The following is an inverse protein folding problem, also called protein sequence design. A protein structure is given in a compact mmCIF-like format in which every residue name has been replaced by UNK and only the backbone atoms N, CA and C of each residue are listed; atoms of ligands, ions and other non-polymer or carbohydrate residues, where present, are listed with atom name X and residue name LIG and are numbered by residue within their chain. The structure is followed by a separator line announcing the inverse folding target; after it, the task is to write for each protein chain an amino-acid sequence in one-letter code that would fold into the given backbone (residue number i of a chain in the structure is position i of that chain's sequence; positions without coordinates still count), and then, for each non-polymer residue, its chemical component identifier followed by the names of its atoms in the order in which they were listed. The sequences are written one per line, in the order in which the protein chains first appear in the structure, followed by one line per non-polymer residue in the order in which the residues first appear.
data_IF_696461806641
#
_entry.id   IF_696461806641
#
_cell.length_a   1.000
_cell.length_b   1.000
_cell.length_c   1.000
_cell.angle_alpha   90.00
_cell.angle_beta   90.00
_cell.angle_gamma   90.00
#
_symmetry.space_group_name_H-M   'P 1'
#
loop_
_entity.id
_entity.type
_entity.pdbx_description
1 polymer ?
#
# COMPACT_ATOMS: atom_id res chain seq x y z
N UNK A 1 -23.87 31.38 -0.57
CA UNK A 1 -22.31 32.16 0.10
C UNK A 1 -21.66 30.86 0.33
N UNK A 2 -20.60 30.73 -0.24
CA UNK A 2 -19.99 29.14 -0.61
C UNK A 2 -19.18 29.33 0.76
N UNK A 3 -19.53 28.74 1.90
CA UNK A 3 -18.42 28.57 3.21
C UNK A 3 -17.58 27.86 2.62
N UNK A 4 -15.96 28.72 2.59
CA UNK A 4 -14.57 28.55 2.17
C UNK A 4 -13.93 27.07 3.72
N UNK A 5 -14.50 26.25 3.16
CA UNK A 5 -14.08 25.12 4.78
C UNK A 5 -12.15 25.13 3.95
N UNK A 6 -11.53 25.64 4.93
CA UNK A 6 -10.09 25.61 5.32
C UNK A 6 -9.63 24.62 5.58
N UNK A 7 -9.46 23.42 4.84
CA UNK A 7 -8.81 21.95 5.44
C UNK A 7 -7.49 22.13 5.53
N UNK A 8 -6.30 21.67 6.54
CA UNK A 8 -5.03 22.34 6.38
C UNK A 8 -4.61 20.53 7.02
N UNK A 9 -3.60 20.08 5.91
CA UNK A 9 -3.01 19.03 5.90
C UNK A 9 -1.95 18.87 7.04
N UNK A 10 -2.27 18.05 8.05
CA UNK A 10 -1.54 18.01 9.83
C UNK A 10 -0.45 16.75 9.26
N UNK A 11 0.76 16.92 9.53
CA UNK A 11 1.56 16.08 9.92
C UNK A 11 1.40 14.44 10.03
N UNK A 12 1.36 13.61 9.55
CA UNK A 12 0.81 12.55 9.83
C UNK A 12 -0.90 11.60 9.54
N UNK A 13 -0.71 12.35 8.23
CA UNK A 13 -2.60 12.04 7.14
C UNK A 13 -3.88 12.81 8.06
N UNK A 14 -4.34 13.48 9.19
CA UNK A 14 -5.00 14.03 9.81
C UNK A 14 -5.06 15.44 8.87
N UNK A 15 -6.67 16.16 8.88
CA UNK A 15 -6.85 17.34 8.06
C UNK A 15 -7.42 18.13 9.89
N UNK A 16 -6.74 18.98 10.04
CA UNK A 16 -7.35 19.88 10.66
C UNK A 16 -7.96 21.09 10.40
N UNK A 17 -9.70 20.90 10.61
CA UNK A 17 -10.34 22.19 10.49
C UNK A 17 -10.27 23.46 11.09
N UNK A 18 -9.62 24.48 10.57
CA UNK A 18 -9.86 25.84 11.60
C UNK A 18 -10.41 26.58 11.04
N UNK A 19 -11.22 26.92 11.84
CA UNK A 19 -12.36 28.22 11.87
C UNK A 19 -13.68 27.42 11.66
N UNK A 20 -14.53 26.78 12.67
CA UNK A 20 -15.79 26.15 12.15
C UNK A 20 -16.26 27.47 12.75
N UNK A 21 -17.20 28.23 12.03
CA UNK A 21 -18.19 29.33 12.97
C UNK A 21 -19.33 28.14 11.88
N UNK A 22 -20.43 27.74 13.21
CA UNK A 22 -21.67 27.42 13.20
C UNK A 22 -21.90 26.75 11.11
N UNK A 23 -21.51 25.86 10.60
CA UNK A 23 -22.11 26.02 9.02
C UNK A 23 -22.30 23.91 9.22
N UNK A 24 -23.18 23.32 9.55
CA UNK A 24 -24.13 22.28 8.99
C UNK A 24 -23.02 21.88 7.76
N UNK A 25 -22.38 20.96 7.85
CA UNK A 25 -21.60 19.96 6.17
C UNK A 25 -22.33 18.89 6.26
N UNK A 26 -23.34 19.29 5.19
CA UNK A 26 -24.16 17.97 4.94
C UNK A 26 -23.12 16.80 4.33
N UNK A 27 -23.85 15.52 4.29
CA UNK A 27 -23.71 14.29 4.71
C UNK A 27 -23.31 14.20 2.53
N UNK A 28 -23.78 14.96 1.88
CA UNK A 28 -23.60 15.34 0.48
C UNK A 28 -22.29 15.88 0.04
N UNK A 29 -22.11 16.39 0.68
CA UNK A 29 -20.67 17.62 0.58
C UNK A 29 -19.18 16.85 1.61
N UNK A 30 -19.52 15.96 2.48
CA UNK A 30 -19.10 14.64 2.33
C UNK A 30 -18.47 13.70 1.34
N UNK A 31 -19.45 13.01 1.07
CA UNK A 31 -19.71 12.08 0.11
C UNK A 31 -18.75 12.36 -1.16
N UNK A 32 -19.49 13.75 -1.87
CA UNK A 32 -18.55 14.08 -2.76
C UNK A 32 -17.09 14.65 -2.55
N UNK A 33 -16.65 15.05 -1.43
CA UNK A 33 -15.16 15.26 -1.52
C UNK A 33 -14.36 13.92 -1.30
N UNK A 34 -15.22 13.01 -0.44
CA UNK A 34 -14.54 11.46 -0.85
C UNK A 34 -14.68 10.79 -1.68
N UNK A 35 -15.28 11.58 -2.99
CA UNK A 35 -15.28 10.77 -4.69
C UNK A 35 -14.39 11.43 -5.13
N UNK A 36 -13.66 12.55 -4.68
CA UNK A 36 -12.63 13.35 -5.48
C UNK A 36 -11.31 12.68 -4.84
N UNK A 37 -11.28 12.43 -3.99
CA UNK A 37 -10.05 12.26 -3.38
C UNK A 37 -9.29 10.45 -3.53
N UNK A 38 -8.06 11.03 -3.75
CA UNK A 38 -7.31 9.40 -4.25
C UNK A 38 -6.99 8.77 -3.38
N UNK A 39 -6.83 9.32 -1.62
CA UNK A 39 -6.64 8.39 -0.52
C UNK A 39 -6.81 9.38 0.88
N UNK A 40 -7.68 9.90 1.42
CA UNK A 40 -7.69 10.62 2.32
C UNK A 40 -8.77 10.76 3.65
N UNK A 41 -8.78 11.41 4.49
CA UNK A 41 -9.05 11.92 5.28
C UNK A 41 -10.20 13.56 5.47
N UNK A 42 -11.19 12.90 6.17
CA UNK A 42 -11.74 14.31 6.83
C UNK A 42 -11.42 14.26 8.18
N UNK A 43 -11.58 15.37 8.75
CA UNK A 43 -11.96 15.95 9.59
C UNK A 43 -12.75 16.87 10.25
N UNK A 44 -14.29 16.69 11.05
CA UNK A 44 -15.19 17.29 11.39
C UNK A 44 -15.35 17.67 12.75
N UNK A 45 -15.54 18.58 13.27
CA UNK A 45 -15.09 18.95 14.74
C UNK A 45 -16.54 20.15 14.98
N UNK A 46 -17.05 19.99 16.08
CA UNK A 46 -18.73 20.02 16.03
C UNK A 46 -18.99 20.79 17.43
N UNK A 47 -19.30 21.47 18.68
CA UNK A 47 -19.75 21.97 19.26
C UNK A 47 -18.90 21.80 20.55
N UNK A 48 -19.19 21.80 21.68
CA UNK A 48 -18.06 21.24 22.73
C UNK A 48 -17.60 19.47 23.06
N UNK A 49 -18.01 18.93 21.48
CA UNK A 49 -17.70 17.74 21.05
C UNK A 49 -16.79 18.02 19.98
N UNK A 50 -15.69 18.15 19.83
CA UNK A 50 -14.93 18.06 18.47
C UNK A 50 -15.28 16.89 17.77
N UNK A 51 -15.74 16.53 16.50
CA UNK A 51 -16.42 15.22 15.92
C UNK A 51 -15.24 15.25 14.74
N UNK A 52 -14.71 14.47 14.94
CA UNK A 52 -13.34 13.77 13.81
C UNK A 52 -13.87 13.00 13.01
N UNK A 53 -14.52 13.16 11.95
CA UNK A 53 -14.37 12.08 10.85
C UNK A 53 -13.62 11.99 10.03
N UNK A 54 -12.92 10.73 10.35
CA UNK A 54 -11.96 10.00 9.11
C UNK A 54 -12.05 9.31 8.42
N UNK A 55 -11.62 10.04 6.86
CA UNK A 55 -11.82 8.77 5.73
C UNK A 55 -10.41 8.29 5.17
N UNK A 56 -10.37 6.89 4.83
CA UNK A 56 -9.30 5.78 4.53
C UNK A 56 -10.23 5.08 3.37
N UNK A 57 -10.14 5.06 2.20
CA UNK A 57 -10.53 3.74 1.78
C UNK A 57 -10.08 2.75 1.51
N UNK A 58 -8.33 2.91 1.76
CA UNK A 58 -7.86 2.11 1.48
C UNK A 58 -7.20 1.42 3.11
N UNK A 59 -7.72 1.82 4.17
CA UNK A 59 -7.52 1.68 5.42
C UNK A 59 -6.38 1.65 5.80
N UNK A 60 -5.07 2.78 5.49
CA UNK A 60 -3.34 1.98 5.40
C UNK A 60 -3.17 3.12 6.58
N UNK A 61 -3.89 4.80 6.61
CA UNK A 61 -3.83 5.70 7.09
C UNK A 61 -4.18 5.28 8.77
N UNK A 62 -3.29 5.60 9.77
CA UNK A 62 -3.41 5.75 11.30
C UNK A 62 -4.94 5.59 12.31
N UNK A 63 -4.48 4.72 13.00
CA UNK A 63 -5.17 4.78 13.66
C UNK A 63 -6.61 4.14 13.78
N UNK A 64 -7.05 3.37 13.81
CA UNK A 64 -7.87 2.15 14.51
C UNK A 64 -9.37 1.28 13.96
N UNK A 65 -9.87 2.44 13.00
CA UNK A 65 -10.80 1.82 12.67
C UNK A 65 -10.77 1.97 10.63
N UNK A 66 -10.36 0.93 10.23
CA UNK A 66 -10.35 0.93 9.21
C UNK A 66 -11.32 0.20 8.26
N UNK A 67 -11.89 1.18 6.95
CA UNK A 67 -13.15 1.00 6.18
C UNK A 67 -12.36 -0.17 5.23
N UNK A 68 -12.76 -1.35 4.88
CA UNK A 68 -12.87 -1.87 3.60
C UNK A 68 -13.04 -1.05 2.33
N UNK A 69 -12.74 -0.62 1.14
CA UNK A 69 -13.15 -0.08 -0.39
C UNK A 69 -14.15 -0.29 -0.50
N UNK A 70 -14.72 -1.09 -0.50
CA UNK A 70 -16.85 -1.84 -0.60
C UNK A 70 -17.61 -1.61 0.01
N UNK A 71 -17.11 -1.38 1.63
CA UNK A 71 -17.91 -1.15 3.05
C UNK A 71 -18.54 0.21 2.93
N UNK A 72 -19.56 0.39 3.39
CA UNK A 72 -20.43 1.61 4.19
C UNK A 72 -20.56 1.19 5.78
N UNK A 73 -19.89 2.26 6.69
CA UNK A 73 -20.32 1.58 7.82
C UNK A 73 -20.36 3.20 8.65
N UNK A 74 -21.19 3.66 9.24
CA UNK A 74 -20.93 4.34 10.69
C UNK A 74 -20.26 4.47 11.61
N UNK A 75 -19.49 4.87 12.15
CA UNK A 75 -19.29 4.31 13.41
C UNK A 75 -18.87 5.36 14.46
N UNK A 76 -19.70 5.80 15.34
CA UNK A 76 -19.45 6.69 16.46
C UNK A 76 -18.85 6.60 17.87
N UNK A 77 -17.17 7.21 17.64
CA UNK A 77 -16.57 7.10 18.82
C UNK A 77 -16.38 8.40 19.77
N UNK A 78 -16.84 8.48 21.12
CA UNK A 78 -16.20 9.24 21.93
C UNK A 78 -14.92 8.79 22.46
N UNK A 79 -13.83 9.98 22.33
CA UNK A 79 -12.91 9.79 22.76
C UNK A 79 -12.06 11.40 23.18
N UNK A 80 -11.90 11.20 24.05
CA UNK A 80 -10.83 12.55 24.74
C UNK A 80 -12.23 14.26 24.00
N UNK A 81 -13.31 14.33 24.40
CA UNK A 81 -14.35 14.93 24.01
C UNK A 81 -14.49 14.79 22.78
N UNK A 82 -13.89 14.30 21.90
CA UNK A 82 -14.33 14.59 20.58
C UNK A 82 -15.15 12.86 20.34
N UNK A 83 -16.29 13.37 19.38
CA UNK A 83 -17.15 12.26 18.77
C UNK A 83 -16.42 12.22 17.18
N UNK A 84 -15.96 11.31 17.00
CA UNK A 84 -15.03 10.10 15.62
C UNK A 84 -16.64 9.53 15.20
N UNK A 85 -17.06 9.78 14.10
CA UNK A 85 -17.97 9.28 12.68
C UNK A 85 -16.72 9.28 11.64
N UNK A 86 -17.11 7.94 11.21
CA UNK A 86 -16.34 7.12 10.03
C UNK A 86 -17.35 6.95 9.39
N UNK A 87 -17.09 7.74 8.20
CA UNK A 87 -17.75 6.97 6.92
C UNK A 87 -16.82 6.11 5.76
N UNK A 88 -17.87 5.42 5.46
CA UNK A 88 -16.41 5.14 3.79
C UNK A 88 -17.59 4.62 2.93
N UNK A 89 -17.40 4.56 2.00
CA UNK A 89 -18.35 4.77 0.36
C UNK A 89 -18.06 3.35 -0.10
N UNK A 90 -19.08 2.77 -0.78
CA UNK A 90 -18.44 1.54 -1.71
C UNK A 90 -18.01 2.28 -2.62
N UNK A 91 -17.08 1.39 -2.92
CA UNK A 91 -16.14 1.89 -4.58
C UNK A 91 -16.72 1.07 -5.35
N UNK A 92 -17.84 0.74 -5.69
CA UNK A 92 -17.80 0.08 -7.23
C UNK A 92 -17.29 -0.05 -8.24
N UNK A 93 -16.94 -0.57 -8.86
CA UNK A 93 -15.79 -0.80 -9.87
C UNK A 93 -16.64 0.29 -11.07
N UNK A 94 -15.73 0.46 -11.53
CA UNK A 94 -15.21 1.30 -12.77
C UNK A 94 -16.56 0.07 -13.92
N UNK A 95 -17.89 1.36 -14.64
CA UNK A 95 -18.15 0.26 -15.81
C UNK A 95 -17.71 -0.10 -16.61
N UNK A 96 -16.27 0.21 -17.25
CA UNK A 96 -15.47 -0.26 -18.19
C UNK A 96 -14.14 -0.12 -17.68
N UNK A 97 -12.66 -0.83 -17.49
CA UNK A 97 -11.43 -0.30 -17.60
C UNK A 97 -11.16 -0.83 -18.76
N UNK A 98 -9.78 0.05 -19.41
CA UNK A 98 -8.90 -0.83 -20.48
C UNK A 98 -7.39 -0.88 -19.58
N UNK A 99 -6.18 -1.93 -20.42
CA UNK A 99 -5.00 -1.46 -20.01
C UNK A 99 -4.45 -0.94 -20.11
N UNK A 100 -4.76 -0.05 -20.94
CA UNK A 100 -3.90 1.79 -21.32
C UNK A 100 -4.43 2.81 -20.13
N UNK A 101 -5.32 2.38 -19.81
CA UNK A 101 -6.11 3.33 -18.77
C UNK A 101 -5.80 3.11 -17.27
N UNK A 102 -5.33 1.54 -17.07
CA UNK A 102 -4.48 1.47 -15.93
C UNK A 102 -2.96 1.84 -16.36
N UNK A 103 -2.33 1.42 -17.14
CA UNK A 103 -1.29 2.06 -17.42
C UNK A 103 -1.00 3.51 -17.04
N UNK A 104 -1.68 4.46 -18.15
CA UNK A 104 -1.70 5.90 -18.08
C UNK A 104 -2.26 6.19 -16.42
N UNK A 105 -2.78 5.65 -15.92
CA UNK A 105 -3.30 5.96 -14.16
C UNK A 105 -1.91 5.78 -13.19
N UNK A 106 -1.17 4.76 -13.46
CA UNK A 106 -0.28 3.85 -12.78
C UNK A 106 0.75 4.58 -12.88
N UNK A 107 1.14 5.48 -14.40
CA UNK A 107 2.37 6.49 -14.79
C UNK A 107 2.00 7.82 -14.04
N UNK A 108 0.61 8.37 -13.94
CA UNK A 108 0.57 9.35 -13.45
C UNK A 108 1.09 9.48 -11.95
N UNK A 109 0.90 8.68 -11.55
CA UNK A 109 1.43 8.63 -9.46
C UNK A 109 2.91 8.67 -9.80
N UNK A 110 3.90 8.62 -10.74
CA UNK A 110 5.07 9.13 -10.82
C UNK A 110 5.11 10.67 -10.46
N UNK A 111 4.39 11.31 -10.03
CA UNK A 111 4.54 12.88 -9.71
C UNK A 111 4.16 12.78 -8.21
N UNK A 112 3.53 11.56 -7.57
CA UNK A 112 3.12 11.81 -6.22
C UNK A 112 4.27 12.29 -5.17
N UNK A 113 4.36 13.20 -4.59
CA UNK A 113 5.39 13.28 -3.42
C UNK A 113 6.49 13.95 -4.11
N UNK A 114 6.01 15.13 -4.98
CA UNK A 114 6.99 16.01 -6.62
C UNK A 114 8.25 16.09 -5.50
N UNK A 115 8.37 16.78 -4.10
CA UNK A 115 9.37 17.59 -3.44
C UNK A 115 9.48 16.21 -2.38
N UNK A 116 9.80 14.78 -2.59
CA UNK A 116 10.12 14.00 -1.62
C UNK A 116 11.36 13.21 -2.28
N UNK A 117 11.85 12.65 -1.28
CA UNK A 117 13.28 11.25 -1.93
C UNK A 117 12.71 9.86 -1.84
N UNK A 118 11.95 10.09 -2.99
CA UNK A 118 11.22 8.31 -2.64
C UNK A 118 12.29 7.37 -2.88
N UNK A 119 12.49 6.27 -1.56
CA UNK A 119 12.51 4.31 -2.10
C UNK A 119 11.59 3.87 -2.35
N UNK A 120 11.58 2.98 -2.94
CA UNK A 120 10.77 1.91 -3.35
C UNK A 120 11.73 0.68 -2.39
N UNK A 121 10.14 -0.22 -1.54
CA UNK A 121 10.54 -1.75 -1.16
C UNK A 121 10.64 -2.66 -2.30
N UNK A 122 12.11 -3.07 -3.01
CA UNK A 122 11.99 -3.55 -3.81
C UNK A 122 12.51 -4.74 -3.80
N UNK A 123 11.48 -5.88 -4.06
CA UNK A 123 12.21 -7.48 -4.22
C UNK A 123 12.67 -8.08 -5.53
N UNK A 124 12.60 -6.77 -6.70
CA UNK A 124 13.19 -7.63 -7.85
C UNK A 124 12.05 -8.03 -8.59
N UNK A 125 10.23 -8.39 -7.60
CA UNK A 125 9.48 -8.78 -8.73
C UNK A 125 8.66 -8.16 -9.52
N UNK A 126 7.78 -8.77 -10.14
CA UNK A 126 7.27 -7.48 -11.18
C UNK A 126 6.23 -6.43 -10.55
N UNK A 127 6.14 -6.83 -9.55
CA UNK A 127 4.96 -5.24 -8.69
C UNK A 127 5.87 -4.11 -8.51
N UNK A 128 6.94 -4.60 -7.56
CA UNK A 128 7.75 -3.59 -7.30
C UNK A 128 9.06 -3.35 -8.02
N UNK A 129 9.13 -4.13 -9.51
CA UNK A 129 9.91 -3.64 -10.85
C UNK A 129 8.78 -2.50 -11.50
N UNK A 130 7.36 -2.73 -11.79
CA UNK A 130 7.20 -1.68 -12.58
C UNK A 130 6.90 -0.65 -11.66
N UNK A 131 6.85 -0.54 -10.18
CA UNK A 131 6.70 0.95 -9.83
C UNK A 131 7.97 1.38 -9.93
N UNK A 132 9.24 0.95 -9.64
CA UNK A 132 10.55 1.20 -9.60
C UNK A 132 10.72 2.05 -11.26
N UNK A 133 9.79 0.85 -12.65
CA UNK A 133 9.95 2.11 -13.83
C UNK A 133 9.26 2.80 -13.64
N UNK A 134 8.30 3.05 -13.32
CA UNK A 134 7.29 4.06 -13.13
C UNK A 134 7.86 5.39 -12.37
N UNK A 135 8.91 5.28 -11.28
CA UNK A 135 9.60 6.25 -10.48
C UNK A 135 10.89 6.13 -10.87
N UNK A 136 11.01 5.66 -12.08
CA UNK A 136 12.67 5.93 -12.93
C UNK A 136 13.28 7.26 -12.93
N UNK A 137 12.29 8.32 -13.90
CA UNK A 137 12.73 9.33 -14.02
C UNK A 137 12.67 10.42 -12.44
N UNK A 138 12.45 9.78 -11.60
CA UNK A 138 13.03 10.37 -10.14
C UNK A 138 13.87 9.62 -9.38
N UNK A 139 14.71 9.09 -10.51
CA UNK A 139 16.05 8.23 -9.40
C UNK A 139 15.30 7.74 -7.78
N UNK A 140 14.88 7.07 -7.85
CA UNK A 140 13.95 6.30 -6.65
C UNK A 140 15.34 5.32 -6.13
N UNK A 141 15.66 5.60 -4.95
CA UNK A 141 16.10 4.15 -4.18
C UNK A 141 15.91 3.03 -4.23
N UNK A 142 15.90 2.08 -4.40
CA UNK A 142 15.95 0.88 -4.51
C UNK A 142 16.27 0.16 -3.13
N UNK A 143 15.14 -0.38 -2.24
CA UNK A 143 16.07 -0.93 -1.10
C UNK A 143 15.35 -2.31 -0.76
N UNK A 144 16.45 -3.19 -0.68
CA UNK A 144 16.11 -4.75 -0.30
C UNK A 144 16.31 -5.12 0.84
N UNK A 145 15.99 -6.09 1.55
CA UNK A 145 16.30 -6.51 2.71
C UNK A 145 16.17 -8.05 3.25
N UNK A 146 16.84 -8.52 3.35
CA UNK A 146 17.10 -9.97 3.62
C UNK A 146 18.30 -10.68 4.25
N UNK A 147 18.24 -11.75 4.48
CA UNK A 147 19.52 -12.62 4.96
C UNK A 147 20.39 -12.82 3.42
N UNK A 148 21.60 -12.56 3.14
CA UNK A 148 23.02 -12.84 2.22
C UNK A 148 22.47 -13.62 1.45
N UNK A 149 22.27 -14.98 1.94
CA UNK A 149 21.59 -16.28 1.19
C UNK A 149 20.44 -15.99 0.22
N UNK A 150 19.68 -15.13 0.67
CA UNK A 150 18.42 -14.85 -0.04
C UNK A 150 18.34 -14.68 -1.37
N UNK A 151 17.32 -15.75 -2.05
CA UNK A 151 16.60 -15.36 -3.12
C UNK A 151 16.28 -13.88 -3.47
N UNK A 152 15.81 -13.01 -2.85
CA UNK A 152 15.36 -11.53 -3.32
C UNK A 152 16.58 -11.06 -3.33
N UNK A 153 17.52 -11.18 -2.60
CA UNK A 153 18.86 -10.25 -2.77
C UNK A 153 19.32 -10.50 -3.78
N UNK A 154 19.36 -11.70 -4.08
CA UNK A 154 20.08 -12.35 -6.06
C UNK A 154 19.17 -11.75 -6.94
N UNK A 155 17.87 -11.83 -6.82
CA UNK A 155 16.77 -11.45 -7.89
C UNK A 155 17.28 -10.03 -7.98
N UNK A 156 16.30 -9.10 -6.68
CA UNK A 156 16.81 -8.05 -6.79
C UNK A 156 18.11 -6.91 -7.63
N UNK A 157 19.14 -7.47 -7.41
CA UNK A 157 20.17 -6.74 -7.73
C UNK A 157 20.50 -7.18 -8.90
N UNK A 158 20.10 -8.88 -9.90
CA UNK A 158 20.00 -8.78 -11.16
C UNK A 158 19.26 -7.45 -11.97
N UNK A 159 17.91 -7.66 -11.34
CA UNK A 159 16.63 -6.33 -11.78
C UNK A 159 16.85 -4.91 -11.57
N UNK A 160 17.86 -5.06 -10.06
CA UNK A 160 18.37 -3.70 -10.48
C UNK A 160 19.16 -2.61 -11.65
N UNK A 161 20.23 -3.28 -11.96
CA UNK A 161 20.75 -3.44 -13.11
C UNK A 161 20.01 -3.25 -14.36
N UNK A 162 19.15 -4.30 -14.62
CA UNK A 162 18.60 -3.96 -15.81
C UNK A 162 17.41 -2.46 -16.23
N UNK A 163 17.25 -1.76 -14.75
CA UNK A 163 15.91 -1.26 -14.73
C UNK A 163 17.69 0.25 -14.64
N UNK A 164 18.77 0.27 -14.82
CA UNK A 164 19.66 1.07 -14.47
C UNK A 164 19.28 1.81 -13.04
N UNK A 165 18.77 1.50 -11.90
CA UNK A 165 18.51 2.18 -10.68
C UNK A 165 19.57 1.90 -9.68
N UNK A 166 19.92 2.99 -8.99
CA UNK A 166 20.86 2.68 -7.16
C UNK A 166 19.62 1.33 -6.40
N UNK A 167 20.53 0.44 -6.00
CA UNK A 167 20.14 -0.54 -4.89
C UNK A 167 20.75 -0.39 -3.43
N UNK A 168 20.24 -0.35 -2.35
CA UNK A 168 20.55 -0.22 -1.04
C UNK A 168 20.28 -1.98 -0.86
N UNK A 169 21.09 -2.65 -0.37
CA UNK A 169 20.74 -4.02 -0.23
C UNK A 169 21.56 -3.94 1.30
N UNK A 170 20.41 -4.22 2.08
CA UNK A 170 20.71 -4.78 3.68
C UNK A 170 20.58 -5.99 4.13
N UNK A 171 21.27 -6.56 4.48
CA UNK A 171 21.88 -7.79 4.78
C UNK A 171 21.21 -8.06 6.04
N UNK A 172 20.40 -8.87 6.73
CA UNK A 172 19.87 -8.56 7.91
C UNK A 172 20.91 -9.79 8.77
N UNK A 173 21.11 -9.25 10.64
CA UNK A 173 22.07 -10.30 11.23
C UNK A 173 20.61 -10.42 11.78
N UNK A 174 21.06 -11.47 12.68
CA UNK A 174 20.51 -12.54 13.86
C UNK A 174 19.80 -11.50 14.91
N UNK A 175 20.96 -10.99 15.24
CA UNK A 175 20.51 -9.49 16.14
C UNK A 175 19.71 -8.79 16.26
N UNK A 176 20.03 -8.21 15.06
CA UNK A 176 18.80 -6.87 14.33
C UNK A 176 17.44 -7.57 14.14
N UNK A 177 17.50 -8.62 13.41
CA UNK A 177 16.33 -9.81 13.63
C UNK A 177 15.54 -9.30 14.69
N UNK A 178 15.94 -10.19 15.96
CA UNK A 178 15.23 -10.12 17.47
C UNK A 178 15.02 -8.64 17.37
N UNK A 179 16.05 -7.36 17.89
CA UNK A 179 15.48 -5.44 17.95
C UNK A 179 14.80 -5.38 17.01
N UNK A 180 14.74 -6.09 15.58
CA UNK A 180 13.01 -5.56 14.94
C UNK A 180 11.97 -6.36 15.64
N UNK A 181 11.89 -7.60 16.04
CA UNK A 181 11.34 -8.34 16.22
C UNK A 181 10.20 -7.50 17.60
N UNK A 182 11.42 -6.78 18.52
CA UNK A 182 10.85 -6.51 19.82
C UNK A 182 9.66 -4.84 19.57
N UNK A 183 10.32 -4.18 18.34
CA UNK A 183 9.52 -2.81 17.76
C UNK A 183 8.52 -3.49 17.32
N UNK A 184 7.71 -4.59 16.59
CA UNK A 184 6.46 -5.01 15.95
C UNK A 184 5.73 -6.41 16.96
N UNK A 185 6.11 -6.71 18.08
CA UNK A 185 5.54 -7.63 18.17
C UNK A 185 3.76 -7.50 18.76
N UNK A 186 3.63 -6.50 18.81
CA UNK A 186 2.12 -5.85 18.94
C UNK A 186 1.43 -5.94 17.23
N UNK A 187 2.16 -6.26 16.41
CA UNK A 187 1.28 -5.99 15.10
C UNK A 187 1.07 -7.16 14.56
N UNK A 188 1.34 -8.45 15.53
CA UNK A 188 1.46 -9.83 13.85
C UNK A 188 1.11 -10.87 15.40
N UNK A 189 0.14 -11.68 14.86
CA UNK A 189 0.02 -12.91 15.97
C UNK A 189 0.42 -14.09 15.61
N UNK A 190 0.78 -14.25 14.37
CA UNK A 190 1.27 -15.27 13.42
C UNK A 190 2.77 -14.91 13.07
N UNK A 191 3.49 -15.94 13.31
CA UNK A 191 4.77 -16.33 12.44
C UNK A 191 5.30 -15.44 11.36
N UNK A 192 4.54 -15.19 10.58
CA UNK A 192 3.93 -14.61 9.42
C UNK A 192 4.09 -13.17 9.67
N UNK A 193 3.29 -13.01 9.77
CA UNK A 193 2.69 -11.09 10.67
C UNK A 193 3.83 -11.12 10.75
N UNK A 194 4.78 -11.82 11.83
CA UNK A 194 5.66 -11.21 12.55
C UNK A 194 7.12 -10.85 11.40
N UNK A 195 7.28 -12.10 10.59
CA UNK A 195 8.27 -11.96 9.66
C UNK A 195 8.14 -10.73 8.92
N UNK A 196 6.40 -10.23 8.16
CA UNK A 196 5.97 -9.59 7.29
C UNK A 196 6.53 -8.37 8.00
N UNK A 197 6.27 -8.12 9.40
CA UNK A 197 6.57 -6.50 9.97
C UNK A 197 7.68 -6.19 10.51
N UNK A 198 8.09 -7.41 10.66
CA UNK A 198 9.91 -7.15 10.87
C UNK A 198 10.06 -6.82 9.78
N UNK A 199 9.98 -7.71 8.63
CA UNK A 199 10.72 -7.48 6.89
C UNK A 199 10.56 -5.82 6.63
N UNK A 200 8.92 -5.26 6.57
CA UNK A 200 8.79 -3.90 6.22
C UNK A 200 9.16 -2.60 7.82
N UNK A 201 9.53 -2.95 8.80
CA UNK A 201 10.17 -1.91 9.88
C UNK A 201 11.68 -2.48 9.13
N UNK A 202 11.84 -3.08 8.79
CA UNK A 202 13.44 -2.89 8.46
C UNK A 202 14.07 -2.62 7.16
N UNK A 203 12.99 -2.67 5.69
CA UNK A 203 12.93 -1.60 4.74
C UNK A 203 12.83 -0.27 5.13
N UNK A 204 11.40 0.45 5.73
CA UNK A 204 11.48 1.54 6.13
C UNK A 204 12.37 1.86 6.91
N UNK A 205 13.38 1.08 7.90
CA UNK A 205 14.57 2.14 8.77
C UNK A 205 15.95 2.21 7.73
N UNK A 206 15.88 1.12 6.69
CA UNK A 206 17.01 1.29 5.76
C UNK A 206 17.01 2.69 4.68
N UNK A 207 15.71 2.36 4.06
CA UNK A 207 15.12 3.91 3.61
C UNK A 207 14.93 5.13 4.38
N UNK A 208 14.89 5.10 5.72
CA UNK A 208 15.20 6.39 6.44
C UNK A 208 16.24 7.01 6.11
N UNK A 209 17.45 5.87 6.90
CA UNK A 209 18.69 5.86 6.94
C UNK A 209 19.26 6.22 5.86
N UNK A 210 18.94 6.08 4.67
CA UNK A 210 19.40 6.60 3.29
C UNK A 210 18.70 7.92 3.00
N UNK A 211 18.04 8.90 3.97
CA UNK A 211 17.68 9.96 3.57
C UNK A 211 16.05 10.11 3.15
N UNK A 212 15.46 8.85 2.67
CA UNK A 212 14.00 9.03 2.35
C UNK A 212 12.93 9.67 3.26
N UNK A 213 12.11 10.08 2.45
CA UNK A 213 11.08 10.78 2.72
C UNK A 213 9.74 9.90 2.82
N UNK A 214 9.44 8.85 1.41
CA UNK A 214 8.61 8.41 1.47
C UNK A 214 8.82 6.61 1.00
N UNK A 215 8.57 5.60 1.57
CA UNK A 215 8.51 4.37 0.47
C UNK A 215 7.33 4.14 -0.42
N UNK A 216 7.60 3.67 -1.34
CA UNK A 216 6.29 3.26 -2.79
C UNK A 216 6.73 1.63 -2.65
N UNK A 217 5.33 0.64 -2.25
CA UNK A 217 5.32 -0.41 -1.70
C UNK A 217 3.89 -1.19 -2.82
N UNK A 218 4.56 -2.44 -3.47
CA UNK A 218 3.75 -2.47 -4.19
C UNK A 218 2.93 -3.43 -4.08
N UNK A 219 2.28 -4.01 -2.82
CA UNK A 219 1.64 -4.84 -2.33
C UNK A 219 -0.02 -4.65 -2.69
N UNK A 220 -1.15 -5.51 -2.71
CA UNK A 220 -2.21 -5.76 -3.08
C UNK A 220 -1.79 -6.02 -4.91
N UNK A 221 -1.79 -5.73 -5.14
CA UNK A 221 -1.04 -6.47 -6.74
C UNK A 221 -1.03 -8.13 -6.94
N UNK A 222 -0.85 -8.70 -5.80
CA UNK A 222 -0.82 -10.30 -6.05
C UNK A 222 -2.73 -10.16 -6.10
N UNK A 223 -3.42 -9.99 -5.09
CA UNK A 223 -4.55 -9.61 -5.16
C UNK A 223 -5.90 -9.68 -6.16
N UNK A 224 -5.01 -8.14 -6.72
CA UNK A 224 -5.89 -7.31 -8.03
C UNK A 224 -5.29 -8.30 -9.41
N UNK A 225 -4.41 -9.22 -9.31
CA UNK A 225 -4.24 -9.66 -10.99
C UNK A 225 -3.83 -11.05 -10.68
N UNK A 226 -4.56 -11.49 -9.53
CA UNK A 226 -4.18 -12.93 -8.94
C UNK A 226 -2.76 -13.85 -9.63
N UNK A 227 -1.80 -12.99 -8.55
CA UNK A 227 -0.37 -13.57 -8.45
C UNK A 227 -0.41 -14.55 -7.65
N UNK A 228 -0.83 -15.57 -6.84
CA UNK A 228 -0.65 -16.68 -5.85
C UNK A 228 -1.22 -17.54 -6.97
N UNK A 229 -0.61 -18.53 -6.70
CA UNK A 229 -0.57 -20.14 -7.13
C UNK A 229 -2.00 -20.65 -6.95
N UNK A 230 -2.26 -20.20 -5.25
CA UNK A 230 -4.13 -20.92 -5.31
C UNK A 230 -5.18 -20.00 -6.31
N UNK A 231 -4.59 -19.40 -7.06
CA UNK A 231 -5.74 -18.84 -7.63
C UNK A 231 -5.87 -19.56 -9.03
N UNK A 232 -4.79 -20.67 -9.61
CA UNK A 232 -4.44 -21.42 -10.66
C UNK A 232 -5.60 -22.68 -10.20
N UNK A 233 -6.17 -22.81 -11.19
CA UNK A 233 -7.52 -23.37 -11.40
C UNK A 233 -8.84 -23.33 -11.02
N UNK A 234 -8.90 -22.28 -10.32
CA UNK A 234 -10.21 -21.93 -10.28
C UNK A 234 -11.21 -22.05 -11.30
N UNK A 235 -12.49 -21.75 -11.17
CA UNK A 235 -12.90 -21.23 -12.17
C UNK A 235 -13.26 -20.43 -12.44
N UNK A 236 -13.15 -19.09 -13.66
CA UNK A 236 -13.52 -18.28 -13.92
C UNK A 236 -14.49 -16.94 -13.12
N UNK A 237 -15.74 -17.93 -13.10
CA UNK A 237 -16.40 -17.11 -12.50
C UNK A 237 -16.90 -16.98 -11.13
N UNK A 238 -16.07 -18.21 -10.18
CA UNK A 238 -15.65 -18.07 -9.34
C UNK A 238 -14.37 -17.23 -8.94
N UNK A 239 -13.35 -17.25 -9.54
CA UNK A 239 -12.18 -16.39 -8.98
C UNK A 239 -12.41 -14.75 -8.89
N UNK A 240 -13.71 -13.93 -8.90
CA UNK A 240 -13.75 -12.90 -8.34
C UNK A 240 -13.66 -12.92 -6.82
N UNK A 241 -14.67 -14.31 -6.88
CA UNK A 241 -15.04 -13.88 -5.41
C UNK A 241 -14.13 -14.35 -4.55
N UNK A 242 -13.34 -15.09 -4.76
CA UNK A 242 -11.91 -15.81 -3.98
C UNK A 242 -10.94 -14.46 -3.96
N UNK A 243 -10.63 -13.59 -5.19
CA UNK A 243 -9.86 -12.57 -5.54
C UNK A 243 -10.30 -11.18 -4.56
N UNK A 244 -11.53 -11.10 -4.49
CA UNK A 244 -12.32 -10.44 -3.30
C UNK A 244 -12.11 -10.56 -1.70
N UNK A 245 -12.05 -11.66 -1.40
CA UNK A 245 -12.09 -12.21 0.21
C UNK A 245 -10.07 -11.93 0.06
N UNK A 246 -9.26 -12.17 -1.00
CA UNK A 246 -8.16 -12.14 -0.48
C UNK A 246 -7.44 -10.12 -0.30
N UNK A 247 -8.47 -9.88 -1.42
CA UNK A 247 -8.19 -8.42 -1.01
C UNK A 247 -8.90 -7.73 0.27
N UNK A 248 -9.70 -8.36 0.70
CA UNK A 248 -9.61 -7.25 2.36
C UNK A 248 -8.92 -7.92 3.29
N UNK A 249 -8.41 -9.29 3.10
CA UNK A 249 -6.94 -10.05 4.27
C UNK A 249 -5.97 -9.48 3.55
N UNK A 250 -5.45 -8.89 2.46
CA UNK A 250 -4.22 -7.97 2.13
C UNK A 250 -4.65 -6.35 2.63
N UNK A 251 -5.49 -5.72 3.18
CA UNK A 251 -6.01 -4.34 3.37
C UNK A 251 -5.62 -4.66 4.34
N UNK A 252 -6.34 -5.94 5.41
CA UNK A 252 -5.69 -5.96 7.14
C UNK A 252 -4.13 -6.39 7.23
N UNK A 253 -3.68 -6.90 6.10
CA UNK A 253 -2.25 -7.26 5.93
C UNK A 253 -1.40 -5.34 6.00
N UNK A 254 -2.01 -4.73 4.95
CA UNK A 254 -1.45 -4.04 4.66
C UNK A 254 -1.02 -2.50 6.22
N UNK A 255 -2.45 -3.11 6.97
CA UNK A 255 -2.12 -2.02 8.25
C UNK A 255 -0.89 -1.92 8.74
N UNK A 256 -0.86 -3.89 9.03
CA UNK A 256 0.34 -3.70 9.86
C UNK A 256 1.83 -3.53 9.40
N UNK A 257 1.36 -3.63 8.06
CA UNK A 257 2.98 -2.99 7.36
C UNK A 257 3.21 -1.80 7.22
N UNK A 258 1.81 -1.26 6.98
CA UNK A 258 1.91 0.44 7.62
C UNK A 258 2.57 0.86 8.48
N UNK A 259 2.35 0.45 9.99
CA UNK A 259 2.53 0.52 10.82
C UNK A 259 4.32 0.53 10.89
N UNK A 260 4.34 -0.73 10.75
CA UNK A 260 5.81 -1.02 10.94
C UNK A 260 6.86 0.21 10.10
N UNK A 261 6.58 0.34 8.85
CA UNK A 261 7.04 1.21 8.05
C UNK A 261 7.21 2.38 8.42
N UNK A 262 5.65 2.90 9.39
CA UNK A 262 5.58 4.01 9.86
C UNK A 262 6.76 4.63 11.47
N UNK A 263 6.68 3.27 12.40
CA UNK A 263 7.46 3.57 12.99
C UNK A 263 9.30 3.33 12.59
N UNK A 264 9.26 3.01 11.58
CA UNK A 264 11.07 3.16 11.23
C UNK A 264 11.01 4.56 10.64
N UNK A 265 10.07 6.00 10.57
CA UNK A 265 9.75 6.93 10.14
C UNK A 265 10.07 6.95 8.74
N UNK A 266 9.70 6.31 8.28
CA UNK A 266 9.00 6.55 6.80
C UNK A 266 7.61 6.77 6.20
N UNK A 267 7.14 7.72 5.81
CA UNK A 267 5.46 7.52 5.49
C UNK A 267 5.85 6.17 4.16
N UNK A 268 4.92 5.04 4.11
CA UNK A 268 4.45 4.59 3.07
C UNK A 268 3.45 4.81 2.13
N UNK A 269 3.80 4.48 0.56
CA UNK A 269 2.78 4.57 0.05
C UNK A 269 2.48 3.46 -0.75
N UNK A 270 0.96 2.98 -1.42
CA UNK A 270 0.84 2.09 -2.08
C UNK A 270 0.03 2.05 -2.95
N UNK A 271 0.70 2.61 -4.62
CA UNK A 271 -0.01 3.19 -5.74
C UNK A 271 -1.52 1.79 -5.89
N UNK A 272 -1.27 0.75 -5.92
CA UNK A 272 -2.23 -0.50 -6.45
C UNK A 272 -3.10 -0.36 -5.61
N UNK A 273 -3.40 0.31 -4.00
CA UNK A 273 -4.45 0.70 -3.61
C UNK A 273 -5.07 2.07 -3.72
N UNK A 274 -4.86 2.94 -4.49
CA UNK A 274 -4.85 3.94 -4.82
C UNK A 274 -6.68 3.95 -5.82
N UNK A 275 -7.43 5.01 -5.33
CA UNK A 275 -9.08 4.45 -5.24
C UNK A 275 -9.40 4.24 -6.75
N UNK A 276 -8.65 5.32 -7.91
CA UNK A 276 -8.95 5.35 -9.32
C UNK A 276 -8.47 3.69 -10.11
N UNK A 277 -6.94 3.44 -9.33
CA UNK A 277 -6.10 2.26 -10.32
C UNK A 277 -6.93 0.91 -10.03
N UNK A 278 -7.58 1.25 -8.26
CA UNK A 278 -8.13 0.00 -7.77
C UNK A 278 -9.49 -0.16 -8.25
N UNK A 279 -10.02 0.14 -8.99
CA UNK A 279 -11.13 0.68 -9.26
C UNK A 279 -11.61 -0.10 -10.70
N UNK A 280 -10.67 0.09 -11.62
CA UNK A 280 -10.09 -0.07 -12.57
C UNK A 280 -9.87 -1.48 -12.80
N UNK A 281 -8.90 -1.56 -12.21
CA UNK A 281 -8.13 -2.72 -12.03
C UNK A 281 -9.23 -4.03 -11.23
N UNK A 282 -10.13 -4.10 -10.32
CA UNK A 282 -11.66 -4.27 -10.59
C UNK A 282 -12.38 -4.58 -11.38
N UNK A 283 -12.52 -3.77 -12.28
CA UNK A 283 -13.23 -3.89 -13.57
C UNK A 283 -12.80 -4.42 -14.69
N UNK A 284 -11.34 -4.69 -14.69
CA UNK A 284 -11.24 -5.78 -15.87
C UNK A 284 -11.52 -6.84 -15.94
N UNK A 285 -11.79 -7.90 -16.98
CA UNK A 285 -12.53 -8.92 -16.98
C UNK A 285 -11.40 -9.93 -16.45
N UNK A 286 -11.69 -10.98 -16.04
CA UNK A 286 -11.11 -12.43 -14.91
C UNK A 286 -10.10 -12.45 -15.56
N UNK A 287 -10.04 -12.61 -16.99
CA UNK A 287 -8.61 -13.64 -17.82
C UNK A 287 -7.86 -12.49 -17.56
N UNK A 288 -8.03 -11.10 -17.82
CA UNK A 288 -6.76 -10.54 -17.03
C UNK A 288 -6.16 -10.61 -15.57
N UNK A 289 -6.98 -11.45 -14.56
CA UNK A 289 -6.60 -11.71 -12.82
C UNK A 289 -6.38 -12.88 -12.83
N UNK A 290 -5.40 -13.77 -13.68
CA UNK A 290 -4.38 -14.80 -14.25
C UNK A 290 -3.28 -14.92 -14.15
N UNK A 291 -2.41 -15.47 -13.15
CA UNK A 291 -0.62 -15.27 -13.31
C UNK A 291 -0.39 -13.63 -13.77
N UNK A 292 -0.70 -12.56 -12.59
CA UNK A 292 -1.08 -11.25 -13.48
C UNK A 292 -0.94 -10.51 -15.07
N UNK A 293 -1.68 -11.55 -15.56
CA UNK A 293 -1.95 -11.10 -16.96
C UNK A 293 -1.97 -9.71 -17.44
N UNK A 294 -2.82 -9.32 -16.66
CA UNK A 294 -3.38 -7.56 -16.75
C UNK A 294 -1.94 -6.68 -16.25
N UNK A 295 -1.73 -6.91 -15.48
CA UNK A 295 -0.66 -6.34 -15.00
C UNK A 295 0.98 -6.63 -15.48
N UNK A 296 1.21 -7.74 -16.32
CA UNK A 296 2.31 -7.77 -17.52
C UNK A 296 2.15 -6.89 -18.80
N UNK A 297 0.63 -6.68 -18.47
CA UNK A 297 0.20 -6.36 -19.92
C UNK A 297 0.89 -4.69 -20.19
N UNK A 298 0.55 -4.56 -18.60
CA UNK A 298 0.57 -2.96 -18.25
C UNK A 298 1.93 -2.78 -18.22
N UNK A 299 2.75 -3.49 -17.90
CA UNK A 299 3.94 -3.51 -18.49
C UNK A 299 4.87 -3.59 -19.26
N UNK A 300 3.78 -3.97 -20.09
CA UNK A 300 4.61 -4.04 -21.64
C UNK A 300 4.30 -3.01 -21.86
N UNK A 301 3.02 -2.33 -21.93
CA UNK A 301 2.22 -0.83 -22.37
C UNK A 301 3.28 0.32 -21.65
N UNK A 302 3.81 0.14 -20.09
CA UNK A 302 5.02 1.18 -19.98
C UNK A 302 6.48 1.14 -20.25
N UNK A 303 7.02 -0.43 -21.14
CA UNK A 303 8.30 -0.30 -21.63
C UNK A 303 9.45 -0.94 -20.61
N UNK A 304 8.14 -1.72 -19.87
CA UNK A 304 9.39 -2.18 -18.77
C UNK A 304 9.81 -3.31 -19.19
N UNK A 305 11.58 -3.45 -19.53
CA UNK A 305 11.89 -4.86 -19.95
C UNK A 305 11.24 -6.28 -19.65
N UNK A 306 11.79 -7.02 -20.51
CA UNK A 306 10.75 -8.45 -21.22
C UNK A 306 10.88 -9.31 -20.00
N UNK A 307 12.71 -9.38 -19.64
CA UNK A 307 13.12 -10.22 -18.69
C UNK A 307 12.27 -9.82 -17.15
N UNK A 308 12.31 -9.03 -17.00
CA UNK A 308 11.09 -8.64 -15.67
C UNK A 308 9.62 -9.15 -15.92
N UNK A 309 9.27 -8.89 -17.13
CA UNK A 309 7.77 -9.16 -17.33
C UNK A 309 7.73 -10.43 -17.12
N UNK A 310 8.64 -11.50 -17.62
CA UNK A 310 8.32 -12.78 -17.80
C UNK A 310 8.85 -13.63 -16.54
N UNK A 311 9.32 -13.08 -15.78
CA UNK A 311 9.96 -13.37 -14.66
C UNK A 311 9.04 -14.12 -13.75
N UNK A 312 9.67 -15.21 -12.89
CA UNK A 312 8.58 -15.75 -11.86
C UNK A 312 9.04 -15.60 -10.28
N UNK A 313 8.66 -15.36 -9.06
CA UNK A 313 9.14 -14.82 -7.86
C UNK A 313 8.29 -15.45 -6.96
N UNK A 314 9.26 -15.67 -5.97
CA UNK A 314 8.73 -16.29 -4.23
C UNK A 314 8.34 -14.62 -4.06
N UNK A 315 7.09 -15.46 -2.69
CA UNK A 315 6.39 -14.17 -2.14
C UNK A 315 7.77 -13.26 -0.90
N UNK A 316 7.73 -12.36 -0.41
CA UNK A 316 8.79 -11.74 0.43
C UNK A 316 9.11 -12.60 1.42
N UNK A 317 8.30 -12.99 2.45
CA UNK A 317 8.56 -13.60 3.56
C UNK A 317 9.78 -14.66 3.30
N UNK A 318 8.87 -15.38 2.22
CA UNK A 318 10.16 -16.25 2.02
C UNK A 318 10.71 -16.41 1.24
N UNK A 319 11.24 -15.27 0.00
CA UNK A 319 12.49 -14.54 -0.83
C UNK A 319 13.36 -14.40 0.48
N UNK A 320 13.17 -13.81 1.25
CA UNK A 320 13.64 -13.03 2.40
C UNK A 320 14.31 -14.02 3.29
N UNK A 321 14.12 -14.85 3.69
CA UNK A 321 14.30 -16.19 4.63
C UNK A 321 14.00 -15.70 5.88
N UNK A 322 13.17 -14.48 5.99
CA UNK A 322 12.89 -13.72 7.61
C UNK A 322 11.76 -15.18 8.18
N UNK A 323 11.00 -15.18 7.89
CA UNK A 323 9.92 -16.18 8.25
C UNK A 323 10.94 -17.42 9.22
N UNK A 324 11.80 -18.25 7.76
CA UNK A 324 12.73 -19.08 7.81
C UNK A 324 13.44 -18.93 9.80
N UNK A 325 13.90 -17.87 9.85
CA UNK A 325 15.27 -17.49 10.64
C UNK A 325 14.03 -17.03 12.12
N UNK A 326 12.51 -16.91 11.96
CA UNK A 326 11.93 -16.68 12.99
C UNK A 326 11.95 -17.97 13.31
N UNK A 327 10.85 -18.97 12.92
CA UNK A 327 11.19 -19.90 13.46
C UNK A 327 12.17 -20.70 13.73
N UNK A 328 13.51 -20.75 13.25
CA UNK A 328 14.49 -21.57 14.20
C UNK A 328 15.26 -20.60 15.54
N UNK A 329 14.59 -19.52 15.67
CA UNK A 329 14.77 -18.94 16.90
C UNK A 329 13.68 -18.81 17.93
N UNK A 330 12.47 -19.56 17.57
CA UNK A 330 11.24 -20.33 18.30
C UNK A 330 11.98 -21.85 18.63
N UNK A 331 12.83 -22.35 18.39
CA UNK A 331 13.73 -24.11 18.72
C UNK A 331 14.84 -23.92 19.17
#
# INVERSE_FOLDING_TARGET
MGSNLKVEKVRGGYFKLKNLEEHEINEEDILKKIEEEESQFFVKARGDCEELVSFDYTGIFKERRYLYPESVFEETEIKNNYRIKLYSSKIAPSKQASLEELAKTLKAYSNLGHNKKIAIAYSGGLDSSLLAWIFREREPLLITVGFEESEDIKVSKERAKLLGLEQTVHKIEVKELKDSLRQVYDLGYTVMDLALAAGFYLVGKTARENGADIIVVGQLADELFGGYRKYHGIPIDMLENVLYEDINKAIAGMRRDSKAITSAGVEPVYPYAFKSFFRMARALPSMYKVNKLGLRKIGEILGLPNEIINARKKAFQYGSRIEKEIKNLLH
#
